data_IF_853847548975
#
_entry.id   IF_853847548975
#
_cell.length_a   1.000
_cell.length_b   1.000
_cell.length_c   1.000
_cell.angle_alpha   90.00
_cell.angle_beta   90.00
_cell.angle_gamma   90.00
#
_symmetry.space_group_name_H-M   'P 1'
#
loop_
_entity.id
_entity.type
_entity.pdbx_description
1 polymer ?
#
# COMPACT_ATOMS: atom_id res chain seq x y z
N UNK A 1 17.66 -21.98 -41.45
CA UNK A 1 17.82 -21.61 -40.06
C UNK A 1 17.50 -20.90 -39.37
N UNK A 2 16.70 -19.52 -39.82
CA UNK A 2 15.48 -18.85 -39.20
C UNK A 2 14.03 -19.72 -38.87
N UNK A 3 13.91 -20.14 -40.06
CA UNK A 3 12.60 -20.51 -40.64
C UNK A 3 12.43 -21.92 -39.25
N UNK A 4 13.42 -22.42 -39.11
CA UNK A 4 13.58 -23.90 -38.76
C UNK A 4 13.53 -23.71 -37.05
N UNK A 5 13.95 -22.57 -36.76
CA UNK A 5 13.94 -21.87 -35.45
C UNK A 5 12.54 -21.56 -34.94
N UNK A 6 12.07 -20.80 -35.89
CA UNK A 6 10.30 -20.06 -35.84
C UNK A 6 9.27 -21.54 -36.13
N UNK A 7 9.43 -22.49 -36.43
CA UNK A 7 8.49 -23.65 -37.00
C UNK A 7 8.31 -24.33 -35.65
N UNK A 8 9.63 -24.28 -35.08
CA UNK A 8 9.91 -25.20 -33.57
C UNK A 8 9.05 -24.65 -32.52
N UNK A 9 9.29 -22.81 -32.46
CA UNK A 9 8.40 -22.36 -31.67
C UNK A 9 7.11 -22.49 -31.84
N UNK A 10 6.66 -22.01 -32.98
CA UNK A 10 5.36 -22.20 -33.00
C UNK A 10 4.67 -23.38 -32.75
N UNK A 11 5.20 -24.85 -33.12
CA UNK A 11 5.09 -25.96 -32.43
C UNK A 11 4.82 -26.45 -31.47
N UNK A 12 5.86 -26.12 -30.47
CA UNK A 12 6.17 -26.27 -29.08
C UNK A 12 5.24 -25.27 -28.27
N UNK A 13 4.85 -24.14 -28.88
CA UNK A 13 3.74 -23.20 -28.37
C UNK A 13 2.54 -24.10 -28.13
N UNK A 14 1.79 -24.85 -29.43
CA UNK A 14 0.54 -25.47 -29.75
C UNK A 14 0.53 -26.81 -28.74
N UNK A 15 2.03 -27.04 -28.70
CA UNK A 15 1.90 -28.33 -27.64
C UNK A 15 1.75 -28.14 -26.13
N UNK A 16 2.15 -27.24 -25.55
CA UNK A 16 2.20 -26.58 -24.72
C UNK A 16 1.05 -25.93 -24.28
N UNK A 17 -0.21 -25.46 -25.14
CA UNK A 17 -1.66 -25.08 -25.03
C UNK A 17 -2.29 -26.55 -25.12
N UNK A 18 -1.84 -27.14 -25.68
CA UNK A 18 -3.02 -28.37 -25.87
C UNK A 18 -2.52 -29.23 -24.44
N UNK A 19 -1.05 -29.32 -24.01
CA UNK A 19 -0.96 -30.09 -22.71
C UNK A 19 -1.64 -29.38 -21.37
N UNK A 20 -2.13 -28.10 -21.61
CA UNK A 20 -3.03 -26.96 -20.43
C UNK A 20 -4.42 -27.34 -20.22
N UNK A 21 -4.55 -27.73 -21.52
CA UNK A 21 -6.28 -27.88 -21.91
C UNK A 21 -6.66 -29.70 -21.24
N UNK A 22 -5.59 -30.52 -21.67
CA UNK A 22 -5.41 -31.75 -21.32
C UNK A 22 -5.51 -31.64 -19.82
N UNK A 23 -4.56 -30.99 -19.48
CA UNK A 23 -4.38 -31.27 -17.76
C UNK A 23 -5.62 -30.64 -16.60
N UNK A 24 -6.11 -29.24 -17.22
CA UNK A 24 -7.29 -28.27 -16.50
C UNK A 24 -8.78 -29.15 -16.74
N UNK A 25 -8.72 -29.60 -17.40
CA UNK A 25 -10.15 -30.87 -17.46
C UNK A 25 -10.64 -30.95 -15.99
N UNK A 26 -9.64 -32.02 -15.20
CA UNK A 26 -9.55 -32.94 -13.92
C UNK A 26 -9.58 -31.11 -12.69
N UNK A 27 -9.61 -30.13 -13.22
CA UNK A 27 -9.66 -28.64 -12.22
C UNK A 27 -10.53 -28.18 -12.06
N UNK A 28 -11.72 -28.50 -12.50
CA UNK A 28 -13.38 -27.35 -13.40
C UNK A 28 -14.19 -28.45 -12.13
N UNK A 29 -14.07 -30.02 -12.04
CA UNK A 29 -14.69 -30.69 -11.36
C UNK A 29 -14.77 -30.78 -9.69
N UNK A 30 -13.47 -29.82 -9.40
CA UNK A 30 -13.61 -29.77 -7.90
C UNK A 30 -13.29 -28.44 -7.38
N UNK A 31 -13.44 -27.25 -8.40
CA UNK A 31 -13.44 -25.85 -8.22
C UNK A 31 -13.91 -25.38 -6.93
N UNK A 32 -14.84 -26.10 -6.15
CA UNK A 32 -15.37 -25.16 -4.71
C UNK A 32 -14.79 -25.16 -4.09
N UNK A 33 -13.69 -25.70 -3.85
CA UNK A 33 -12.38 -26.24 -2.89
C UNK A 33 -11.34 -24.92 -3.19
N UNK A 34 -11.24 -24.83 -4.23
CA UNK A 34 -10.22 -23.88 -4.82
C UNK A 34 -10.53 -22.47 -5.13
N UNK A 35 -12.37 -22.35 -4.88
CA UNK A 35 -12.61 -21.00 -4.60
C UNK A 35 -13.14 -20.47 -3.12
N UNK A 36 -12.51 -21.22 -1.94
CA UNK A 36 -12.44 -21.43 -0.52
C UNK A 36 -11.42 -20.38 0.04
N UNK A 37 -11.69 -19.47 0.80
CA UNK A 37 -10.25 -18.80 1.81
C UNK A 37 -9.60 -19.83 2.20
N UNK A 38 -8.30 -19.53 1.91
CA UNK A 38 -7.20 -20.79 2.62
C UNK A 38 -7.41 -20.36 4.31
N UNK A 39 -7.22 -21.54 4.94
CA UNK A 39 -7.39 -21.09 6.31
C UNK A 39 -6.00 -22.46 7.14
N UNK A 40 -5.00 -22.60 6.75
CA UNK A 40 -4.32 -23.47 6.57
C UNK A 40 -4.38 -25.08 6.99
N UNK A 41 -5.76 -25.58 5.80
CA UNK A 41 -6.23 -26.48 5.64
C UNK A 41 -7.64 -27.03 6.37
N UNK A 42 -8.02 -25.78 7.09
CA UNK A 42 -9.30 -25.62 7.94
C UNK A 42 -10.56 -24.86 7.40
N UNK A 43 -11.75 -25.06 7.40
CA UNK A 43 -12.90 -24.20 7.27
C UNK A 43 -12.68 -22.88 7.83
N UNK A 44 -13.07 -21.64 7.28
CA UNK A 44 -12.99 -20.20 7.91
C UNK A 44 -13.80 -20.37 8.99
N UNK A 45 -12.89 -20.01 10.66
CA UNK A 45 -13.83 -20.03 11.99
C UNK A 45 -14.61 -19.15 12.02
N UNK A 46 -13.96 -18.00 10.99
CA UNK A 46 -14.13 -16.51 11.71
C UNK A 46 -14.80 -16.01 10.06
N UNK A 47 -15.67 -15.00 10.58
CA UNK A 47 -16.41 -13.97 9.14
C UNK A 47 -15.20 -13.65 8.50
N UNK A 48 -14.66 -12.95 7.49
CA UNK A 48 -13.32 -12.22 6.91
C UNK A 48 -13.56 -10.83 7.06
N UNK A 49 -14.73 -10.28 7.79
CA UNK A 49 -14.79 -9.12 8.22
C UNK A 49 -14.88 -8.89 9.79
N UNK A 50 -14.06 -9.03 10.09
CA UNK A 50 -13.89 -8.85 11.36
C UNK A 50 -13.64 -7.87 12.20
N UNK A 51 -13.63 -6.68 12.87
CA UNK A 51 -13.53 -5.60 13.80
C UNK A 51 -11.57 -5.69 13.69
N UNK A 52 -11.21 -5.00 12.87
CA UNK A 52 -9.97 -4.67 12.93
C UNK A 52 -9.31 -3.57 14.04
N UNK A 53 -8.07 -3.41 14.36
CA UNK A 53 -7.73 -2.48 15.12
C UNK A 53 -7.70 -1.51 14.73
N UNK A 54 -8.24 -0.56 15.62
CA UNK A 54 -8.45 1.05 15.48
C UNK A 54 -7.12 2.08 15.40
N UNK A 55 -5.92 1.11 15.72
CA UNK A 55 -4.48 2.02 15.55
C UNK A 55 -4.23 1.99 14.35
N UNK A 56 -4.55 1.64 13.53
CA UNK A 56 -4.75 1.70 12.05
C UNK A 56 -4.85 2.49 11.06
N UNK A 57 -6.08 2.82 11.67
CA UNK A 57 -7.19 4.06 11.95
C UNK A 57 -6.59 5.29 11.86
N UNK A 58 -6.25 5.32 13.08
CA UNK A 58 -5.49 6.88 13.27
C UNK A 58 -3.83 7.25 12.78
N UNK A 59 -3.39 6.06 12.58
CA UNK A 59 -1.98 6.28 11.82
C UNK A 59 -2.66 6.56 10.42
N UNK A 60 -3.75 6.17 9.25
CA UNK A 60 -3.53 6.85 7.99
C UNK A 60 -4.24 7.98 8.27
N UNK A 61 -5.72 8.58 9.47
CA UNK A 61 -5.80 9.90 9.25
C UNK A 61 -4.56 11.04 9.36
N UNK A 62 -3.70 10.39 10.60
CA UNK A 62 -2.66 10.86 11.17
C UNK A 62 -1.31 11.05 9.71
N UNK A 63 -1.09 10.09 9.16
CA UNK A 63 -0.78 10.36 7.77
C UNK A 63 -1.34 11.22 6.84
N UNK A 64 -2.32 11.49 6.44
CA UNK A 64 -2.89 12.28 6.13
C UNK A 64 -2.90 13.94 6.24
N UNK A 65 -3.43 14.13 7.38
CA UNK A 65 -3.22 15.60 7.87
C UNK A 65 -1.16 16.07 7.77
N UNK A 66 -0.66 14.65 8.07
CA UNK A 66 1.06 15.61 7.70
C UNK A 66 1.29 15.69 5.86
N UNK A 67 0.70 14.76 5.28
CA UNK A 67 0.60 14.87 3.64
C UNK A 67 0.60 16.26 3.49
N UNK A 68 -0.69 16.68 4.10
CA UNK A 68 -1.42 17.99 3.92
C UNK A 68 -0.42 18.96 4.04
N UNK A 69 0.31 18.82 4.97
CA UNK A 69 1.18 19.89 5.95
C UNK A 69 2.15 20.29 5.44
N UNK A 70 2.96 18.66 4.83
CA UNK A 70 4.05 18.84 3.76
C UNK A 70 3.99 19.43 2.35
N UNK A 71 2.32 18.91 1.70
CA UNK A 71 2.34 19.86 0.76
C UNK A 71 1.97 21.72 0.42
N UNK A 72 1.47 22.07 1.97
CA UNK A 72 1.85 23.87 2.36
C UNK A 72 3.07 23.75 2.45
N UNK A 73 3.74 23.53 2.69
CA UNK A 73 5.47 23.87 2.82
C UNK A 73 6.47 23.92 1.80
N UNK A 74 6.29 22.54 1.00
CA UNK A 74 6.72 22.98 -0.39
C UNK A 74 6.74 24.28 -1.06
N UNK A 75 6.06 25.04 -1.36
CA UNK A 75 5.37 26.21 -2.34
C UNK A 75 6.44 27.07 -1.51
N UNK A 76 6.19 27.38 -0.61
CA UNK A 76 7.19 28.70 0.53
C UNK A 76 8.51 27.91 0.62
N UNK A 77 9.25 26.48 1.04
CA UNK A 77 10.51 26.65 0.22
C UNK A 77 10.74 26.81 -0.99
N UNK A 78 10.16 26.30 -2.55
CA UNK A 78 10.52 27.18 -3.49
C UNK A 78 11.37 28.57 -3.17
N UNK A 79 9.81 29.42 -2.85
CA UNK A 79 10.39 30.99 -2.68
C UNK A 79 11.31 31.32 -2.12
N UNK A 80 12.26 30.47 -1.21
CA UNK A 80 13.49 31.17 0.05
C UNK A 80 14.53 31.49 -1.30
N UNK A 81 14.22 30.85 -2.32
CA UNK A 81 15.53 31.26 -3.72
C UNK A 81 15.31 32.79 -3.65
N UNK A 82 14.07 33.13 -3.71
CA UNK A 82 13.76 34.63 -4.32
C UNK A 82 13.15 35.45 -3.15
N UNK A 83 13.91 36.14 -2.28
CA UNK A 83 14.18 36.96 -1.70
C UNK A 83 13.14 37.22 -0.69
N UNK A 84 12.58 35.88 0.11
CA UNK A 84 11.48 35.96 0.87
C UNK A 84 11.82 37.26 2.26
N UNK A 85 10.43 38.25 2.20
CA UNK A 85 10.54 38.96 3.44
C UNK A 85 10.77 38.09 4.58
N UNK A 86 11.06 39.39 5.94
CA UNK A 86 11.42 38.59 7.33
C UNK A 86 10.02 38.22 7.68
N UNK A 87 8.91 38.87 7.30
CA UNK A 87 7.65 38.57 7.83
C UNK A 87 7.19 37.15 7.21
N UNK A 88 7.78 36.81 6.02
CA UNK A 88 7.28 35.07 5.75
C UNK A 88 8.09 34.35 6.19
N UNK A 89 9.33 34.81 6.81
CA UNK A 89 10.14 33.61 7.07
C UNK A 89 10.07 33.33 8.63
N UNK A 90 9.42 34.38 9.40
CA UNK A 90 8.90 34.25 10.54
C UNK A 90 7.49 33.51 10.81
N UNK A 91 6.83 33.70 9.77
CA UNK A 91 5.50 32.99 9.96
C UNK A 91 5.73 31.48 9.45
N UNK A 92 7.02 31.00 8.52
CA UNK A 92 7.87 29.59 8.86
C UNK A 92 7.98 28.97 9.80
N UNK A 93 8.87 30.07 10.39
CA UNK A 93 9.19 29.35 11.75
C UNK A 93 8.38 29.20 12.43
N UNK A 94 6.81 29.88 12.78
CA UNK A 94 6.05 29.56 13.41
C UNK A 94 5.25 28.26 12.86
N UNK A 95 4.80 28.20 11.75
CA UNK A 95 4.29 26.94 11.29
C UNK A 95 4.70 25.61 11.34
N UNK A 96 6.57 25.91 11.10
CA UNK A 96 7.17 24.57 11.35
C UNK A 96 6.94 24.15 13.38
N UNK A 97 6.68 25.51 14.14
CA UNK A 97 7.32 25.39 15.53
C UNK A 97 5.68 24.53 15.96
N UNK A 98 4.18 24.68 15.12
CA UNK A 98 3.27 24.36 15.38
C UNK A 98 2.74 23.11 15.15
N UNK A 99 3.37 22.77 14.05
CA UNK A 99 3.77 21.31 13.36
C UNK A 99 4.95 20.35 14.57
N UNK A 100 5.92 20.69 14.88
CA UNK A 100 6.57 19.82 16.22
C UNK A 100 5.88 20.00 17.49
N UNK A 101 4.55 20.94 17.80
CA UNK A 101 4.32 20.74 18.97
C UNK A 101 2.89 19.79 18.72
N UNK A 102 2.10 19.67 17.63
CA UNK A 102 1.37 18.54 17.12
C UNK A 102 1.47 17.42 17.49
N UNK A 103 2.75 17.49 16.79
CA UNK A 103 3.97 15.66 16.72
C UNK A 103 3.56 15.25 18.30
N UNK A 104 4.52 16.01 19.14
CA UNK A 104 5.05 15.57 20.24
C UNK A 104 3.34 15.66 21.18
N UNK A 105 2.21 16.05 20.90
CA UNK A 105 1.07 15.79 21.66
C UNK A 105 1.11 14.54 21.04
N UNK A 106 0.69 14.31 19.56
CA UNK A 106 0.07 13.07 19.64
C UNK A 106 1.08 12.21 19.62
N UNK A 107 2.43 12.03 20.08
CA UNK A 107 3.02 10.93 20.65
C UNK A 107 3.10 10.63 21.79
N UNK A 108 2.59 11.92 22.71
CA UNK A 108 2.52 11.67 23.95
C UNK A 108 1.27 10.87 24.69
N UNK A 109 0.08 10.77 23.78
CA UNK A 109 -1.37 10.08 23.49
C UNK A 109 -0.82 8.65 22.96
N UNK A 110 0.34 8.53 23.17
CA UNK A 110 0.70 6.97 22.13
C UNK A 110 -0.23 6.40 21.18
N UNK A 111 -0.67 7.36 20.40
CA UNK A 111 -0.81 7.47 18.53
C UNK A 111 0.07 6.79 17.95
N UNK A 112 1.11 6.21 18.60
CA UNK A 112 2.81 6.20 17.38
C UNK A 112 2.67 4.61 17.84
N UNK A 113 2.77 4.48 18.90
CA UNK A 113 2.69 2.97 19.56
C UNK A 113 2.10 1.81 19.08
N UNK A 114 2.92 1.26 18.16
CA UNK A 114 2.39 -0.13 17.44
C UNK A 114 1.75 -0.96 18.63
N UNK A 115 2.77 -1.54 19.82
CA UNK A 115 2.33 -2.34 20.81
C UNK A 115 1.71 -1.86 22.26
N UNK A 116 0.68 -1.82 22.35
CA UNK A 116 0.13 -1.92 23.81
C UNK A 116 0.82 -3.29 24.79
N UNK A 117 2.03 -2.93 25.52
CA UNK A 117 1.94 -3.76 26.90
C UNK A 117 1.01 -3.37 27.49
#
# INVERSE_FOLDING_TARGET
MLILMMSFTVALSIILVIVYHLTNYLSYTNSSEKMTPFECGFDPLSKMRSPFSTRFFLLVVLFLIFDVEIALLFPVLSMFSSNVSTYMSFALILFIFILLFGMFHEWNEGALDWFST
#
